data_IF_596082052309
#
_entry.id   IF_596082052309
#
_cell.length_a   1.000
_cell.length_b   1.000
_cell.length_c   1.000
_cell.angle_alpha   90.00
_cell.angle_beta   90.00
_cell.angle_gamma   90.00
#
_symmetry.space_group_name_H-M   'P 1'
#
loop_
_entity.id
_entity.type
_entity.pdbx_description
1 polymer ?
#
# COMPACT_ATOMS: atom_id res chain seq x y z
N UNK A 1 17.66 -11.06 8.32
CA UNK A 1 16.61 -11.27 9.43
C UNK A 1 16.51 -11.00 11.27
N UNK A 2 17.92 -10.64 11.27
CA UNK A 2 17.92 -10.05 12.68
C UNK A 2 16.85 -8.61 13.20
N UNK A 3 16.82 -7.91 12.49
CA UNK A 3 16.16 -6.26 11.94
C UNK A 3 14.58 -6.30 12.26
N UNK A 4 14.01 -7.59 11.53
CA UNK A 4 12.82 -7.62 11.44
C UNK A 4 12.06 -7.95 12.84
N UNK A 5 13.13 -8.76 13.08
CA UNK A 5 12.71 -9.54 15.17
C UNK A 5 12.70 -8.38 16.14
N UNK A 6 13.37 -7.61 15.80
CA UNK A 6 13.83 -5.98 17.01
C UNK A 6 12.58 -5.37 16.87
N UNK A 7 11.90 -4.94 15.50
CA UNK A 7 11.01 -4.32 15.29
C UNK A 7 10.09 -4.65 15.55
N UNK A 8 9.69 -6.11 15.84
CA UNK A 8 8.31 -6.74 15.69
C UNK A 8 9.03 -6.89 17.65
N UNK A 9 9.34 -6.75 18.32
CA UNK A 9 9.67 -6.74 19.42
C UNK A 9 8.92 -5.19 20.02
N UNK A 10 9.04 -4.45 19.58
CA UNK A 10 8.77 -3.07 19.53
C UNK A 10 7.47 -2.89 19.73
N UNK A 11 6.95 -3.38 17.85
CA UNK A 11 5.80 -3.10 18.04
C UNK A 11 4.84 -4.33 19.25
N UNK A 12 5.55 -5.09 19.55
CA UNK A 12 4.33 -6.01 20.80
C UNK A 12 4.08 -5.23 21.96
N UNK A 13 5.38 -4.31 22.32
CA UNK A 13 4.77 -3.45 23.49
C UNK A 13 3.27 -2.74 23.09
N UNK A 14 3.09 -2.20 22.21
CA UNK A 14 1.94 -1.83 21.38
C UNK A 14 0.40 -2.73 20.95
N UNK A 15 0.36 -4.28 21.72
CA UNK A 15 -0.32 -4.99 21.55
C UNK A 15 -1.62 -4.94 21.20
N UNK A 16 -1.98 -3.73 22.12
CA UNK A 16 -3.94 -2.71 22.19
C UNK A 16 -4.00 -2.13 20.69
N UNK A 17 -2.91 -1.45 20.29
CA UNK A 17 -2.93 -0.88 18.86
C UNK A 17 -3.00 -1.57 17.62
N UNK A 18 -1.96 -2.82 17.82
CA UNK A 18 -1.88 -3.73 16.77
C UNK A 18 -3.08 -4.70 16.82
N UNK A 19 -4.08 -5.17 17.25
CA UNK A 19 -4.85 -5.96 17.76
C UNK A 19 -5.98 -4.91 17.01
N UNK A 20 -5.78 -3.92 17.57
CA UNK A 20 -7.19 -3.31 16.52
C UNK A 20 -7.26 -2.87 15.08
N UNK A 21 -5.67 -2.97 15.19
CA UNK A 21 -5.11 -2.39 13.92
C UNK A 21 -5.65 -3.60 12.65
N UNK A 22 -5.66 -4.50 13.32
CA UNK A 22 -5.90 -5.82 12.62
C UNK A 22 -7.19 -6.13 12.46
N UNK A 23 -7.92 -5.93 13.76
CA UNK A 23 -9.21 -5.76 13.53
C UNK A 23 -9.92 -4.89 12.93
N UNK A 24 -9.71 -3.94 12.14
CA UNK A 24 -10.04 -2.63 11.83
C UNK A 24 -9.80 -3.25 10.28
N UNK A 25 -8.71 -3.82 10.05
CA UNK A 25 -8.33 -3.55 8.69
C UNK A 25 -9.23 -5.36 7.90
N UNK A 26 -9.75 -6.22 9.36
CA UNK A 26 -10.68 -7.38 8.42
C UNK A 26 -11.68 -6.77 8.67
N UNK A 27 -12.28 -5.91 9.54
CA UNK A 27 -13.77 -5.69 8.88
C UNK A 27 -13.85 -4.42 8.15
N UNK A 28 -12.54 -4.04 7.64
CA UNK A 28 -12.32 -3.33 6.34
C UNK A 28 -12.80 -3.96 5.10
N UNK A 29 -11.86 -4.98 5.05
CA UNK A 29 -11.87 -6.44 4.34
C UNK A 29 -12.92 -7.05 3.40
N UNK A 30 -13.87 -7.18 4.59
CA UNK A 30 -14.81 -7.99 4.79
C UNK A 30 -16.33 -6.56 4.29
N UNK A 31 -16.05 -5.91 4.93
CA UNK A 31 -17.02 -4.94 4.53
C UNK A 31 -16.52 -4.06 3.00
N UNK A 32 -15.60 -3.95 2.24
CA UNK A 32 -15.77 -4.29 1.04
C UNK A 32 -15.77 -4.95 0.03
N UNK A 33 -15.47 -6.49 0.46
CA UNK A 33 -16.23 -7.33 -0.13
C UNK A 33 -17.79 -7.47 -0.35
N UNK A 34 -18.34 -7.03 0.55
CA UNK A 34 -19.64 -7.03 1.04
C UNK A 34 -20.46 -6.08 -0.29
N UNK A 35 -19.68 -4.73 -0.35
CA UNK A 35 -19.91 -3.75 -1.13
C UNK A 35 -20.20 -3.98 -2.65
N UNK A 36 -18.95 -4.93 -3.24
CA UNK A 36 -18.93 -5.16 -4.38
C UNK A 36 -19.94 -6.31 -4.27
N UNK A 37 -20.56 -7.52 -3.60
CA UNK A 37 -21.30 -8.73 -3.82
C UNK A 37 -22.55 -7.50 -3.54
N UNK A 38 -22.68 -6.60 -3.11
CA UNK A 38 -24.07 -6.13 -3.08
C UNK A 38 -24.54 -4.87 -4.22
N UNK A 39 -23.56 -4.67 -5.06
CA UNK A 39 -23.45 -4.48 -6.87
C UNK A 39 -24.15 -5.29 -7.37
N UNK A 40 -23.93 -6.42 -7.23
CA UNK A 40 -24.88 -7.80 -7.89
C UNK A 40 -25.76 -7.69 -8.23
N UNK A 41 -26.55 -7.10 -7.27
CA UNK A 41 -28.16 -6.85 -7.54
C UNK A 41 -28.88 -5.93 -8.26
N UNK A 42 -27.68 -4.84 -7.82
CA UNK A 42 -27.89 -3.40 -8.76
C UNK A 42 -28.13 -3.79 -10.34
N UNK A 43 -26.81 -4.52 -10.58
CA UNK A 43 -27.11 -4.60 -12.16
C UNK A 43 -28.29 -5.41 -12.70
N UNK A 44 -28.14 -6.63 -11.62
CA UNK A 44 -29.17 -7.33 -12.19
C UNK A 44 -30.86 -6.40 -12.30
N UNK A 45 -30.92 -5.74 -11.10
CA UNK A 45 -32.44 -4.76 -12.03
C UNK A 45 -32.38 -4.12 -12.64
N UNK A 46 -31.28 -3.66 -13.27
CA UNK A 46 -31.21 -2.79 -14.36
C UNK A 46 -30.94 -3.29 -15.13
N UNK A 47 -30.35 -4.66 -15.90
CA UNK A 47 -30.56 -5.19 -16.77
C UNK A 47 -31.10 -6.40 -17.14
N UNK A 48 -31.78 -7.00 -16.04
CA UNK A 48 -32.61 -7.98 -16.46
C UNK A 48 -34.31 -7.83 -16.12
N UNK A 49 -35.04 -8.42 -16.78
CA UNK A 49 -36.42 -7.87 -16.38
C UNK A 49 -36.80 -8.88 -15.00
N UNK A 50 -37.93 -7.84 -14.87
CA UNK A 50 -38.39 -8.36 -13.26
C UNK A 50 -39.23 -9.99 -13.21
N UNK A 51 -39.47 -10.43 -14.40
CA UNK A 51 -39.59 -11.53 -15.05
C UNK A 51 -39.01 -12.89 -14.57
N UNK A 52 -37.79 -12.35 -15.01
CA UNK A 52 -36.55 -13.32 -14.85
C UNK A 52 -35.66 -13.21 -13.63
N UNK A 53 -36.09 -12.76 -12.32
CA UNK A 53 -35.79 -12.81 -11.44
C UNK A 53 -35.88 -14.22 -10.41
N UNK A 54 -35.27 -15.20 -10.15
CA UNK A 54 -36.04 -16.34 -9.41
C UNK A 54 -36.41 -16.09 -8.72
N UNK A 55 -37.74 -17.19 -8.16
CA UNK A 55 -38.04 -17.16 -7.12
C UNK A 55 -37.09 -17.98 -6.09
N UNK A 56 -37.33 -16.85 -5.16
CA UNK A 56 -36.12 -17.59 -4.05
C UNK A 56 -37.30 -17.72 -3.12
N UNK A 57 -36.80 -19.24 -2.10
CA UNK A 57 -37.59 -19.77 -1.27
C UNK A 57 -37.22 -18.59 0.20
N UNK A 58 -38.29 -18.96 1.13
CA UNK A 58 -38.24 -18.17 2.55
C UNK A 58 -36.79 -18.85 2.97
N UNK A 59 -35.69 -17.58 3.53
CA UNK A 59 -34.83 -18.29 4.14
C UNK A 59 -34.96 -19.21 5.66
N UNK A 60 -34.13 -20.53 5.44
CA UNK A 60 -34.59 -21.36 6.73
C UNK A 60 -33.50 -21.16 7.26
N UNK A 61 -32.99 -21.08 8.68
CA UNK A 61 -31.42 -20.95 9.88
C UNK A 61 -31.44 -22.77 10.05
N UNK A 62 -30.31 -22.84 9.28
CA UNK A 62 -30.16 -24.20 9.41
C UNK A 62 -28.57 -24.18 10.07
N UNK A 63 -28.37 -23.37 11.17
CA UNK A 63 -27.32 -23.14 11.84
C UNK A 63 -26.17 -22.44 11.37
N UNK A 64 -25.14 -21.68 12.56
CA UNK A 64 -24.03 -20.79 12.34
C UNK A 64 -23.18 -21.24 11.15
N UNK A 65 -23.00 -22.39 10.73
CA UNK A 65 -22.26 -22.63 9.43
C UNK A 65 -22.99 -22.26 8.16
N UNK A 66 -24.56 -21.99 7.78
CA UNK A 66 -24.95 -21.23 6.92
C UNK A 66 -25.31 -20.17 6.93
N UNK A 67 -24.59 -19.11 8.20
CA UNK A 67 -24.95 -17.49 8.01
C UNK A 67 -24.67 -17.20 7.29
N UNK A 68 -24.13 -17.22 6.19
CA UNK A 68 -24.09 -16.16 5.18
C UNK A 68 -24.53 -16.59 3.54
N UNK A 69 -25.55 -17.92 3.61
CA UNK A 69 -25.83 -18.02 2.88
C UNK A 69 -27.74 -17.64 3.26
N UNK A 70 -27.83 -17.58 4.80
CA UNK A 70 -28.99 -17.07 5.22
C UNK A 70 -29.36 -15.76 4.88
N UNK A 71 -28.11 -14.88 5.21
CA UNK A 71 -28.12 -13.46 4.74
C UNK A 71 -28.72 -13.10 3.71
N UNK A 72 -27.84 -13.87 2.57
CA UNK A 72 -28.06 -13.69 1.28
C UNK A 72 -28.98 -14.26 1.11
N UNK A 73 -30.06 -14.82 1.44
CA UNK A 73 -31.18 -15.42 0.92
C UNK A 73 -32.32 -14.70 1.36
N UNK A 74 -31.82 -14.04 2.75
CA UNK A 74 -33.34 -13.24 3.59
C UNK A 74 -32.82 -11.86 2.64
N UNK A 75 -31.90 -11.53 2.11
CA UNK A 75 -31.74 -10.22 1.41
C UNK A 75 -32.70 -10.64 -0.25
N UNK A 76 -32.13 -11.56 -0.84
CA UNK A 76 -32.65 -11.89 -1.89
C UNK A 76 -34.09 -12.29 -2.19
N UNK A 77 -34.45 -12.61 -0.65
CA UNK A 77 -36.06 -12.61 -0.68
C UNK A 77 -36.61 -11.41 -0.32
N UNK A 78 -36.30 -10.52 0.28
CA UNK A 78 -36.94 -9.05 0.31
C UNK A 78 -36.81 -8.00 -0.98
N UNK A 79 -35.73 -8.39 -1.73
CA UNK A 79 -35.40 -7.86 -2.47
C UNK A 79 -36.63 -8.02 -3.94
N UNK A 80 -36.77 -10.00 -4.07
CA UNK A 80 -38.18 -10.42 -5.08
C UNK A 80 -39.36 -9.91 -4.33
N UNK A 81 -39.39 -9.67 -2.91
CA UNK A 81 -41.01 -9.20 -2.95
C UNK A 81 -41.36 -7.69 -3.08
N UNK A 82 -40.13 -6.66 -2.79
CA UNK A 82 -39.94 -5.23 -3.00
C UNK A 82 -40.16 -5.08 -4.59
N UNK A 83 -39.21 -6.10 -5.56
CA UNK A 83 -39.26 -5.86 -7.12
C UNK A 83 -40.76 -6.49 -7.57
N UNK A 84 -41.40 -7.31 -6.92
CA UNK A 84 -43.18 -7.64 -6.98
C UNK A 84 -43.63 -6.80 -7.08
N UNK A 85 -43.81 -6.03 -5.98
CA UNK A 85 -44.78 -5.03 -5.40
C UNK A 85 -44.25 -3.31 -6.72
N UNK A 86 -42.69 -3.03 -6.02
CA UNK A 86 -42.74 -1.43 -6.73
C UNK A 86 -41.23 -1.70 -7.24
N UNK A 87 -40.62 -1.67 -8.48
CA UNK A 87 -39.41 -1.91 -8.95
C UNK A 87 -38.41 -0.71 -8.41
N UNK A 88 -39.61 0.40 -8.35
CA UNK A 88 -38.59 1.73 -7.71
C UNK A 88 -38.27 1.65 -6.21
N UNK A 89 -38.90 1.24 -5.31
CA UNK A 89 -38.50 0.56 -4.32
C UNK A 89 -37.94 -0.61 -3.68
N UNK A 90 -37.70 -1.45 -4.87
CA UNK A 90 -36.37 -1.97 -4.67
C UNK A 90 -35.11 -2.06 -4.98
N UNK A 91 -35.49 -0.85 -6.02
CA UNK A 91 -34.01 0.19 -6.74
C UNK A 91 -33.51 0.59 -5.46
N UNK A 92 -34.69 1.45 -4.58
CA UNK A 92 -34.05 2.52 -3.63
C UNK A 92 -33.34 1.33 -2.64
N UNK A 93 -34.01 0.45 -2.02
CA UNK A 93 -33.23 -0.30 -1.22
C UNK A 93 -32.14 -1.04 -1.83
N UNK A 94 -31.31 -1.65 -2.22
CA UNK A 94 -30.44 -2.05 -3.22
C UNK A 94 -29.18 -0.81 -2.88
N UNK A 95 -29.82 0.39 -3.76
CA UNK A 95 -28.87 1.49 -3.61
C UNK A 95 -28.21 1.79 -1.84
N UNK A 96 -29.69 2.08 -0.96
CA UNK A 96 -29.18 2.07 0.48
C UNK A 96 -28.48 1.32 1.16
N UNK A 97 -28.74 0.00 0.82
CA UNK A 97 -28.12 -1.09 1.42
C UNK A 97 -26.43 -1.33 0.63
N UNK A 98 -26.31 -0.85 -0.52
CA UNK A 98 -24.84 -0.48 -1.13
C UNK A 98 -24.04 0.25 -0.29
N UNK A 99 -25.05 1.77 -0.33
CA UNK A 99 -24.48 2.62 0.37
C UNK A 99 -24.26 3.00 1.98
N UNK A 100 -24.90 2.04 2.63
CA UNK A 100 -24.59 1.43 4.33
C UNK A 100 -22.99 0.74 4.11
N UNK A 101 -22.81 -0.41 3.48
CA UNK A 101 -22.13 -1.45 3.01
C UNK A 101 -20.91 -0.29 2.64
N UNK A 102 -20.71 0.60 1.87
CA UNK A 102 -19.69 1.67 1.43
C UNK A 102 -19.12 2.69 2.93
N UNK A 103 -20.28 2.68 3.67
CA UNK A 103 -20.32 4.07 4.37
C UNK A 103 -19.30 3.46 6.07
N UNK A 104 -19.90 2.01 5.85
CA UNK A 104 -19.41 1.04 7.38
C UNK A 104 -17.68 0.81 6.95
N UNK A 105 -17.81 -0.19 5.38
CA UNK A 105 -15.80 -0.28 4.97
C UNK A 105 -15.18 1.10 5.15
N UNK A 106 -15.47 2.59 4.42
CA UNK A 106 -15.34 3.37 4.92
C UNK A 106 -14.39 3.77 6.20
N UNK A 107 -15.77 4.09 7.46
CA UNK A 107 -15.40 4.04 8.77
C UNK A 107 -14.16 3.04 9.17
N UNK A 108 -14.34 1.84 9.16
CA UNK A 108 -13.37 1.02 9.35
C UNK A 108 -12.26 1.22 8.64
N UNK A 109 -12.45 1.20 7.13
CA UNK A 109 -10.77 2.11 6.77
C UNK A 109 -10.10 2.81 7.65
N UNK A 110 -10.86 4.11 8.21
CA UNK A 110 -10.60 5.19 9.18
C UNK A 110 -10.10 5.07 10.33
N UNK A 111 -10.93 3.80 10.70
CA UNK A 111 -10.51 3.31 11.73
C UNK A 111 -8.82 2.97 12.32
N UNK A 112 -8.60 1.74 10.86
CA UNK A 112 -7.60 1.22 10.60
C UNK A 112 -6.34 2.00 11.02
N UNK A 113 -6.49 3.21 9.50
CA UNK A 113 -5.60 4.14 9.40
C UNK A 113 -5.03 4.85 10.76
N UNK A 114 -6.56 5.02 11.56
CA UNK A 114 -6.26 6.13 13.12
C UNK A 114 -5.13 5.06 13.80
N UNK A 115 -5.57 3.67 14.31
CA UNK A 115 -4.96 3.03 14.95
C UNK A 115 -3.43 2.89 14.88
N UNK A 116 -3.23 2.24 13.35
CA UNK A 116 -1.79 2.51 12.68
C UNK A 116 -1.06 3.15 12.70
N UNK A 117 -1.50 4.96 12.78
CA UNK A 117 -0.83 6.07 12.74
C UNK A 117 -0.49 6.03 13.89
N UNK A 118 -1.21 5.70 14.94
CA UNK A 118 -1.27 5.98 16.37
C UNK A 118 0.47 5.24 16.74
N UNK A 119 -0.20 3.01 16.55
CA UNK A 119 1.00 3.00 16.69
C UNK A 119 2.53 2.78 15.76
N UNK A 120 2.39 3.81 14.58
CA UNK A 120 3.71 3.87 13.98
C UNK A 120 4.41 4.73 14.86
N UNK A 121 3.60 6.05 15.28
CA UNK A 121 4.54 7.01 16.24
C UNK A 121 5.47 6.71 17.20
N UNK A 122 4.47 5.73 17.67
CA UNK A 122 4.63 5.17 19.36
C UNK A 122 5.39 4.50 19.59
N UNK A 123 6.29 3.87 18.30
CA UNK A 123 7.44 3.25 18.11
C UNK A 123 8.48 4.08 17.31
N UNK A 124 8.18 4.89 16.73
CA UNK A 124 8.99 6.19 16.65
C UNK A 124 9.76 6.47 17.63
N UNK A 125 8.77 7.32 18.62
CA UNK A 125 9.00 8.13 19.84
C UNK A 125 9.98 7.45 20.48
N UNK A 126 9.57 6.09 20.48
CA UNK A 126 10.25 4.79 21.80
C UNK A 126 12.20 4.61 20.95
N UNK A 127 12.33 4.76 19.92
CA UNK A 127 13.30 4.52 19.33
C UNK A 127 13.98 5.64 19.19
N UNK A 128 13.92 6.89 18.90
CA UNK A 128 14.24 8.23 19.20
C UNK A 128 14.63 8.20 20.26
N UNK A 129 13.88 8.16 21.64
CA UNK A 129 13.98 7.80 22.77
C UNK A 129 15.51 7.07 23.19
N UNK A 130 15.32 5.69 22.69
CA UNK A 130 16.26 4.62 22.56
C UNK A 130 17.53 5.67 22.16
N UNK A 131 17.86 5.78 20.89
CA UNK A 131 18.65 6.56 20.26
C UNK A 131 19.37 7.53 21.42
N UNK A 132 18.58 8.63 21.58
CA UNK A 132 19.09 9.93 22.34
C UNK A 132 20.02 9.12 23.63
N UNK A 133 19.11 8.41 24.15
CA UNK A 133 19.54 7.53 25.79
C UNK A 133 21.24 7.20 25.37
N UNK A 134 21.41 6.77 24.61
CA UNK A 134 22.70 5.89 24.03
C UNK A 134 23.95 6.84 23.13
N UNK A 135 22.86 7.49 22.71
CA UNK A 135 23.94 8.60 22.57
C UNK A 135 24.71 9.49 23.30
N UNK A 136 23.77 9.60 24.30
CA UNK A 136 24.55 10.57 25.71
C UNK A 136 25.26 9.09 26.41
N UNK A 137 25.28 7.99 26.19
CA UNK A 137 26.10 7.19 27.10
C UNK A 137 27.38 6.54 26.19
N UNK A 138 27.62 7.60 25.06
CA UNK A 138 28.70 7.36 24.16
C UNK A 138 29.86 8.33 24.76
N UNK A 139 31.41 7.62 24.84
CA UNK A 139 32.56 8.53 25.41
C UNK A 139 32.26 9.68 24.83
N UNK A 140 32.97 11.08 25.60
CA UNK A 140 32.89 12.16 24.98
C UNK A 140 33.69 12.11 23.64
N UNK A 141 35.23 11.20 23.39
CA UNK A 141 35.64 11.37 22.43
C UNK A 141 34.61 10.98 20.66
N UNK A 142 33.45 10.67 20.99
CA UNK A 142 32.62 10.50 20.25
C UNK A 142 32.01 11.39 20.19
N UNK A 143 31.86 12.68 20.37
CA UNK A 143 31.17 13.59 20.30
C UNK A 143 32.05 15.15 19.41
N UNK A 144 32.81 14.34 18.62
CA UNK A 144 33.39 15.36 17.59
C UNK A 144 31.99 15.94 16.55
N UNK A 145 32.60 16.86 16.23
CA UNK A 145 31.43 18.41 15.60
C UNK A 145 30.86 17.45 14.38
N UNK A 146 32.44 16.17 13.49
CA UNK A 146 31.68 15.50 12.38
C UNK A 146 30.32 14.58 12.82
N UNK A 147 30.95 13.85 13.97
CA UNK A 147 29.99 12.79 14.40
C UNK A 147 28.47 13.20 15.12
N UNK A 148 28.75 14.68 15.56
CA UNK A 148 27.12 14.80 15.88
C UNK A 148 26.60 15.06 15.14
N UNK A 149 27.06 16.01 13.87
CA UNK A 149 25.99 15.75 12.13
C UNK A 149 25.66 14.30 11.71
N UNK A 150 26.32 13.14 12.04
CA UNK A 150 25.87 12.12 11.42
C UNK A 150 24.85 11.27 12.48
N UNK A 151 25.70 11.80 14.01
CA UNK A 151 24.08 11.12 14.88
C UNK A 151 22.66 11.58 14.80
N UNK A 152 23.02 13.06 14.33
CA UNK A 152 21.65 13.88 14.14
C UNK A 152 21.10 13.22 12.53
N UNK A 153 21.38 12.95 11.64
CA UNK A 153 21.52 12.53 10.23
C UNK A 153 20.57 11.28 10.78
N UNK A 154 21.20 10.43 11.07
CA UNK A 154 20.87 9.06 11.67
C UNK A 154 19.30 9.03 12.35
N UNK A 155 19.56 9.70 13.83
CA UNK A 155 18.07 9.93 14.43
C UNK A 155 17.26 10.47 13.60
N UNK A 156 17.48 10.88 12.48
CA UNK A 156 16.32 11.68 11.54
C UNK A 156 15.94 10.77 10.29
N UNK A 157 16.75 10.60 9.88
CA UNK A 157 16.68 10.00 8.51
C UNK A 157 16.07 8.73 8.69
N UNK A 158 17.38 7.43 9.21
CA UNK A 158 17.46 5.65 9.56
C UNK A 158 15.44 6.07 10.20
N UNK A 159 15.18 6.46 11.67
CA UNK A 159 13.89 6.40 11.87
C UNK A 159 12.82 6.92 11.14
N UNK A 160 13.00 7.59 10.15
CA UNK A 160 11.96 7.84 9.30
C UNK A 160 12.13 6.76 8.10
N UNK A 161 13.07 5.78 7.94
CA UNK A 161 12.67 4.40 7.42
C UNK A 161 12.02 3.51 7.79
N UNK A 162 12.84 3.65 9.55
CA UNK A 162 11.70 2.29 10.25
C UNK A 162 10.52 2.70 10.17
N UNK A 163 9.86 3.89 10.26
CA UNK A 163 8.67 4.65 10.69
C UNK A 163 7.65 3.21 8.93
N UNK A 164 8.22 4.00 8.00
CA UNK A 164 7.75 3.42 6.90
C UNK A 164 7.98 2.07 7.00
N UNK A 165 8.97 1.34 7.33
CA UNK A 165 9.18 -0.36 7.43
C UNK A 165 8.47 -0.75 8.39
N UNK A 166 8.02 -0.25 9.38
CA UNK A 166 6.54 -0.61 10.84
C UNK A 166 5.13 -0.64 9.86
N UNK A 167 4.67 -0.03 8.53
CA UNK A 167 3.63 0.65 8.40
C UNK A 167 3.17 -0.95 7.34
N UNK A 168 4.37 -0.99 6.64
CA UNK A 168 4.61 -1.98 5.02
C UNK A 168 4.71 -3.40 5.85
N UNK A 169 5.55 -3.62 6.74
CA UNK A 169 5.18 -4.76 7.92
C UNK A 169 4.17 -5.71 7.96
N UNK A 170 2.90 -4.67 9.05
CA UNK A 170 1.66 -4.29 9.19
C UNK A 170 0.63 -5.00 7.88
N UNK A 171 1.24 -4.16 7.10
CA UNK A 171 0.57 -4.00 5.50
C UNK A 171 0.64 -5.80 5.40
N UNK A 172 1.92 -5.79 4.84
CA UNK A 172 2.22 -7.25 4.62
C UNK A 172 2.24 -8.68 4.97
N UNK A 173 1.65 -8.51 6.30
CA UNK A 173 1.67 -9.75 7.60
C UNK A 173 0.56 -10.16 7.24
N UNK A 174 -0.65 -8.77 7.49
CA UNK A 174 -1.80 -9.03 8.43
C UNK A 174 -2.93 -8.81 6.94
N UNK A 175 -3.02 -7.35 6.44
CA UNK A 175 -3.82 -6.78 6.03
C UNK A 175 -4.27 -7.78 4.65
N UNK A 176 -2.27 -7.36 3.82
CA UNK A 176 -2.85 -8.25 2.43
C UNK A 176 -2.73 -9.47 1.93
N UNK A 177 -2.72 -10.40 2.86
CA UNK A 177 -2.74 -12.00 3.04
C UNK A 177 -4.38 -12.24 3.20
N UNK A 178 -4.60 -11.32 4.35
CA UNK A 178 -5.69 -11.85 4.55
C UNK A 178 -6.72 -11.52 3.43
N UNK A 179 -6.82 -10.30 2.78
CA UNK A 179 -7.94 -9.72 1.48
C UNK A 179 -7.51 -10.93 0.55
N UNK A 180 -6.24 -11.02 0.39
CA UNK A 180 -6.00 -12.17 -1.00
C UNK A 180 -7.08 -13.26 -0.65
N UNK A 181 -7.01 -13.95 0.59
CA UNK A 181 -7.31 -15.12 1.12
C UNK A 181 -9.21 -15.06 0.74
N UNK A 182 -9.74 -13.98 1.46
CA UNK A 182 -10.85 -13.88 1.57
C UNK A 182 -11.68 -13.57 -0.30
N UNK A 183 -11.16 -12.73 -0.64
CA UNK A 183 -11.32 -12.49 -1.89
C UNK A 183 -11.17 -13.63 -3.02
N UNK A 184 -9.88 -14.51 -2.80
CA UNK A 184 -9.57 -15.82 -3.71
C UNK A 184 -10.75 -16.58 -3.37
N UNK A 185 -10.99 -17.04 -2.02
CA UNK A 185 -12.23 -17.75 -1.39
C UNK A 185 -13.53 -17.05 -1.88
N UNK A 186 -13.91 -15.86 -2.09
CA UNK A 186 -15.20 -15.70 -2.60
C UNK A 186 -15.36 -15.88 -4.38
N UNK A 187 -14.17 -15.77 -4.91
CA UNK A 187 -13.91 -15.50 -6.07
C UNK A 187 -14.01 -17.28 -6.69
N UNK A 188 -13.51 -18.36 -6.11
CA UNK A 188 -13.90 -19.59 -5.87
C UNK A 188 -15.47 -19.74 -6.06
N UNK A 189 -15.72 -19.26 -4.72
CA UNK A 189 -17.30 -19.84 -4.70
C UNK A 189 -18.76 -19.05 -5.57
N UNK A 190 -18.05 -17.74 -6.12
CA UNK A 190 -18.99 -17.22 -7.16
C UNK A 190 -18.66 -17.74 -8.66
N UNK A 191 -17.59 -18.41 -8.87
CA UNK A 191 -17.37 -19.25 -10.07
C UNK A 191 -15.65 -19.35 -10.48
N UNK A 192 -16.11 -21.09 -9.86
CA UNK A 192 -14.77 -22.01 -10.13
C UNK A 192 -13.97 -21.20 -11.68
N UNK A 193 -14.63 -21.71 -12.91
CA UNK A 193 -14.05 -21.84 -13.68
C UNK A 193 -13.33 -19.83 -14.16
N UNK A 194 -14.03 -18.94 -13.92
CA UNK A 194 -13.28 -17.73 -14.14
C UNK A 194 -12.22 -17.89 -13.10
N UNK A 195 -12.29 -17.93 -12.31
CA UNK A 195 -10.81 -18.05 -10.80
C UNK A 195 -9.92 -18.61 -11.58
N UNK A 196 -10.14 -19.97 -12.11
CA UNK A 196 -8.98 -20.93 -12.76
C UNK A 196 -8.51 -19.59 -14.05
N UNK A 197 -9.34 -19.54 -14.68
CA UNK A 197 -8.90 -18.65 -15.50
C UNK A 197 -7.68 -17.35 -15.29
N UNK A 198 -8.76 -16.62 -14.10
CA UNK A 198 -7.55 -15.27 -13.71
C UNK A 198 -6.09 -15.97 -12.60
N UNK A 199 -6.05 -17.25 -12.37
CA UNK A 199 -5.31 -17.91 -11.94
C UNK A 199 -3.94 -17.95 -12.84
N UNK A 200 -4.44 -18.63 -13.88
CA UNK A 200 -3.41 -19.14 -15.25
C UNK A 200 -2.98 -17.83 -15.72
N UNK A 201 -3.56 -16.49 -15.65
CA UNK A 201 -3.19 -15.43 -16.18
C UNK A 201 -2.11 -14.53 -15.01
N UNK A 202 -1.99 -15.29 -13.94
CA UNK A 202 -1.31 -14.51 -13.07
C UNK A 202 0.39 -14.84 -13.26
N UNK A 203 0.59 -16.06 -13.58
CA UNK A 203 1.98 -16.45 -14.08
C UNK A 203 2.51 -15.50 -15.21
N UNK A 204 1.64 -15.08 -16.70
CA UNK A 204 1.64 -14.49 -17.69
C UNK A 204 1.91 -13.28 -17.05
N UNK A 205 1.43 -12.67 -16.01
CA UNK A 205 1.34 -11.11 -15.31
C UNK A 205 2.90 -11.09 -14.71
N UNK A 206 2.77 -11.99 -14.02
CA UNK A 206 4.60 -11.87 -13.36
C UNK A 206 5.38 -12.01 -14.33
N UNK A 207 5.74 -12.52 -14.56
CA UNK A 207 6.89 -12.72 -15.92
C UNK A 207 6.69 -11.45 -16.86
N UNK A 208 6.21 -11.05 -17.26
CA UNK A 208 5.65 -9.65 -17.91
C UNK A 208 6.45 -8.35 -17.09
N UNK A 209 5.86 -8.12 -15.59
CA UNK A 209 6.33 -7.15 -14.65
C UNK A 209 7.53 -7.67 -14.13
N UNK A 210 8.03 -8.68 -13.81
CA UNK A 210 9.24 -9.00 -13.66
C UNK A 210 10.57 -8.91 -14.39
N UNK A 211 9.88 -9.08 -15.59
CA UNK A 211 10.94 -8.10 -16.80
C UNK A 211 11.26 -6.90 -16.89
N UNK A 212 10.45 -5.93 -16.78
CA UNK A 212 10.10 -5.05 -16.14
C UNK A 212 10.92 -4.49 -15.30
N UNK A 213 10.77 -5.18 -14.33
CA UNK A 213 11.33 -4.48 -13.05
C UNK A 213 12.88 -5.13 -12.56
N UNK A 214 13.35 -6.09 -13.59
CA UNK A 214 14.77 -6.13 -13.90
C UNK A 214 15.36 -5.14 -14.66
N UNK A 215 14.76 -4.64 -16.30
CA UNK A 215 14.89 -3.42 -16.47
C UNK A 215 14.71 -2.20 -16.27
N UNK A 216 13.73 -1.60 -15.00
CA UNK A 216 13.73 -0.83 -14.10
C UNK A 216 15.25 -0.41 -12.96
N UNK A 217 15.32 -1.62 -12.39
CA UNK A 217 16.60 -1.89 -11.62
C UNK A 217 17.76 -1.56 -12.06
N UNK A 218 18.18 -1.75 -13.46
CA UNK A 218 19.32 -1.71 -14.01
C UNK A 218 19.18 -0.35 -14.40
N UNK A 219 18.16 -0.05 -15.09
CA UNK A 219 18.89 1.46 -15.54
C UNK A 219 18.48 2.44 -14.25
N UNK A 220 17.43 2.25 -13.03
CA UNK A 220 18.08 3.07 -11.69
C UNK A 220 19.66 2.67 -11.15
N UNK A 221 19.93 1.92 -11.22
CA UNK A 221 21.46 1.62 -11.05
C UNK A 221 22.39 2.58 -11.76
N UNK A 222 22.47 2.73 -13.07
CA UNK A 222 22.75 3.58 -13.66
C UNK A 222 22.79 5.24 -13.43
N UNK A 223 21.70 5.85 -12.64
CA UNK A 223 21.21 6.82 -12.67
C UNK A 223 21.83 7.05 -11.64
N UNK A 224 21.91 6.09 -10.50
CA UNK A 224 22.36 6.50 -9.20
C UNK A 224 23.91 6.69 -9.27
N UNK A 225 24.36 5.73 -10.18
CA UNK A 225 25.98 6.04 -10.13
C UNK A 225 26.03 7.10 -11.25
N UNK A 226 25.45 7.87 -12.32
CA UNK A 226 25.72 9.00 -12.76
C UNK A 226 25.40 10.27 -11.55
N UNK A 227 24.50 10.03 -10.98
CA UNK A 227 23.96 11.10 -9.70
C UNK A 227 25.66 11.12 -8.85
N UNK A 228 26.13 9.94 -8.49
CA UNK A 228 26.93 10.06 -7.69
C UNK A 228 28.22 10.86 -8.16
N UNK A 229 28.49 10.82 -9.89
CA UNK A 229 29.59 11.45 -10.91
C UNK A 229 29.31 13.04 -10.43
N UNK A 230 27.90 13.00 -10.48
CA UNK A 230 27.37 14.54 -10.61
C UNK A 230 27.83 15.60 -9.02
N UNK A 231 27.62 14.51 -8.08
CA UNK A 231 28.16 14.76 -6.83
C UNK A 231 29.43 15.03 -6.65
N UNK A 232 30.11 14.37 -7.13
CA UNK A 232 31.50 14.32 -7.07
C UNK A 232 32.13 15.42 -8.05
N UNK A 233 31.49 15.92 -9.22
CA UNK A 233 31.71 17.44 -9.65
C UNK A 233 31.72 18.20 -9.32
N UNK A 234 30.14 18.52 -8.52
CA UNK A 234 30.34 19.87 -7.72
C UNK A 234 31.47 19.65 -6.67
N UNK A 235 31.76 18.58 -5.71
CA UNK A 235 32.46 18.85 -4.70
C UNK A 235 33.84 19.32 -4.96
N UNK A 236 34.40 18.68 -6.07
CA UNK A 236 35.54 19.05 -6.51
C UNK A 236 35.39 20.37 -7.56
N UNK A 237 34.59 20.89 -7.84
CA UNK A 237 34.14 22.21 -9.15
C UNK A 237 34.17 23.28 -7.59
N UNK A 238 33.25 23.08 -6.64
CA UNK A 238 32.92 23.86 -5.34
C UNK A 238 34.42 24.21 -4.26
N UNK A 239 35.28 22.74 -3.63
CA UNK A 239 36.38 23.09 -3.48
C UNK A 239 37.53 23.75 -4.10
N UNK A 240 37.70 23.62 -5.35
CA UNK A 240 38.51 24.29 -6.07
C UNK A 240 37.76 25.82 -6.77
N UNK A 241 36.94 26.53 -6.61
CA UNK A 241 36.43 27.83 -6.87
C UNK A 241 37.43 28.69 -6.78
N UNK A 242 37.97 28.84 -6.15
CA UNK A 242 39.28 30.09 -6.26
C UNK A 242 40.02 29.96 -7.34
N UNK A 243 40.72 28.46 -7.88
CA UNK A 243 41.26 28.03 -9.28
C UNK A 243 40.52 29.14 -10.23
N UNK A 244 38.93 28.13 -10.13
CA UNK A 244 38.20 28.18 -11.02
C UNK A 244 38.09 29.68 -11.55
N UNK A 245 37.96 30.66 -10.72
CA UNK A 245 37.66 32.28 -11.08
C UNK A 245 39.19 32.87 -11.10
N UNK A 246 40.10 32.55 -10.42
CA UNK A 246 41.67 32.90 -10.91
C UNK A 246 41.70 32.64 -12.64
N UNK A 247 41.69 31.75 -12.96
CA UNK A 247 42.06 31.50 -14.23
C UNK A 247 40.67 31.62 -15.35
N UNK A 248 39.97 32.21 -14.94
CA UNK A 248 38.57 32.41 -15.13
C UNK A 248 38.23 31.40 -16.34
N UNK A 249 37.62 30.26 -15.84
CA UNK A 249 36.96 28.82 -16.32
C UNK A 249 35.82 28.51 -16.19
N UNK A 250 35.02 29.77 -15.38
CA UNK A 250 33.46 29.55 -14.94
C UNK A 250 32.80 28.88 -16.30
N UNK A 251 33.07 29.76 -17.44
CA UNK A 251 32.32 28.53 -18.39
C UNK A 251 32.63 27.79 -19.08
N UNK A 252 33.79 27.29 -19.01
CA UNK A 252 34.58 25.70 -19.28
C UNK A 252 33.68 24.91 -17.82
N UNK A 253 33.58 25.47 -17.12
CA UNK A 253 33.26 24.05 -15.67
C UNK A 253 31.48 24.08 -15.86
N UNK A 254 31.27 25.14 -16.09
CA UNK A 254 29.35 25.13 -16.12
C UNK A 254 29.03 24.47 -17.77
N UNK A 255 29.28 24.37 -18.50
CA UNK A 255 29.25 23.72 -19.94
C UNK A 255 29.51 22.26 -19.47
N UNK A 256 31.09 21.34 -18.79
CA UNK A 256 30.75 20.48 -18.43
C UNK A 256 29.86 19.79 -17.72
N UNK A 257 29.72 20.73 -16.57
CA UNK A 257 28.19 20.16 -15.82
C UNK A 257 27.58 20.15 -16.05
N UNK A 258 26.80 20.70 -17.04
CA UNK A 258 25.67 20.27 -18.20
C UNK A 258 25.52 19.41 -18.69
N UNK A 259 26.63 19.32 -19.32
CA UNK A 259 26.97 18.04 -19.93
C UNK A 259 26.68 16.82 -19.55
N UNK A 260 26.87 16.83 -18.09
CA UNK A 260 27.07 15.74 -17.22
C UNK A 260 25.69 15.59 -16.79
N UNK A 261 24.86 16.46 -16.38
CA UNK A 261 23.49 16.57 -15.93
C UNK A 261 22.58 16.33 -16.85
N UNK A 262 22.79 16.99 -17.97
CA UNK A 262 22.01 16.57 -19.09
C UNK A 262 21.92 14.69 -19.34
N UNK A 263 23.42 14.19 -19.04
CA UNK A 263 23.16 12.62 -19.09
C UNK A 263 22.26 12.25 -18.12
N UNK A 264 22.33 12.68 -16.70
CA UNK A 264 21.87 12.28 -15.69
C UNK A 264 20.34 12.26 -16.06
N UNK A 265 20.06 13.38 -16.99
CA UNK A 265 18.69 13.67 -16.83
C UNK A 265 17.73 12.87 -17.91
N UNK A 266 18.31 12.16 -18.57
CA UNK A 266 17.99 11.48 -20.08
C UNK A 266 17.99 9.86 -19.08
N UNK A 267 18.66 9.35 -18.32
CA UNK A 267 18.50 8.45 -17.47
C UNK A 267 17.72 8.30 -16.60
N UNK A 268 17.34 9.57 -16.09
CA UNK A 268 16.17 9.52 -15.17
C UNK A 268 14.94 9.33 -15.19
N UNK A 269 14.85 10.14 -16.78
CA UNK A 269 13.45 10.11 -17.78
C UNK A 269 13.20 8.90 -17.78
N UNK A 270 14.30 7.71 -18.42
CA UNK A 270 13.72 6.60 -18.71
C UNK A 270 13.50 5.93 -17.53
N UNK A 271 13.74 6.36 -15.93
CA UNK A 271 13.59 5.09 -15.17
C UNK A 271 12.20 5.87 -14.63
N UNK A 272 11.60 6.85 -14.66
CA UNK A 272 10.38 7.15 -14.30
C UNK A 272 9.48 6.45 -15.22
N UNK A 273 9.56 6.92 -16.71
CA UNK A 273 9.10 6.55 -17.85
C UNK A 273 8.79 5.32 -17.72
N UNK A 274 9.70 4.33 -17.46
CA UNK A 274 9.67 2.60 -17.11
C UNK A 274 8.56 2.66 -15.64
N UNK A 275 8.95 3.10 -14.71
CA UNK A 275 8.50 3.45 -13.33
C UNK A 275 6.72 3.36 -13.68
N UNK A 276 6.00 4.30 -14.46
CA UNK A 276 5.10 4.93 -14.78
C UNK A 276 4.21 4.07 -15.76
N UNK A 277 5.39 3.09 -16.42
CA UNK A 277 4.58 2.17 -17.12
C UNK A 277 4.08 1.05 -16.39
N UNK A 278 4.42 0.93 -15.13
CA UNK A 278 4.04 -0.46 -14.28
C UNK A 278 2.92 -0.46 -14.14
N UNK A 279 2.42 0.41 -13.14
CA UNK A 279 0.66 0.65 -12.78
C UNK A 279 -0.19 0.56 -13.92
N UNK A 280 0.27 0.60 -14.67
CA UNK A 280 -0.94 0.38 -16.70
C UNK A 280 -0.49 -1.06 -16.86
N UNK A 281 0.02 -2.13 -16.49
CA UNK A 281 0.32 -3.38 -16.80
C UNK A 281 0.03 -4.21 -15.48
N UNK A 282 -0.62 -3.68 -14.60
CA UNK A 282 -1.34 -4.02 -13.38
C UNK A 282 -2.90 -3.89 -13.15
#
# INVERSE_FOLDING_TARGET
>A
MSYYKEIYHYTFKYRGLAWATILFNLLFVIFNLLSLVLFIPVLQLIFKKPEELQKVAKPEWKGFGNLIHYIQDAYNHELYLLVKSDPKSALLYVCVSVFIAFLLKNIFRYGAVWTQSQLRISVVRDIRLLLFKKSLELPLAYHSNEKKGDLMARMNSDVNEIEVAVVSLLELIFREPLAILINLITLIYMSPGLTLTALLLLPVSAFVISRIGKSLKRTAKKTQEQLGFLYASMDENLGGVRVIKAFNAVRVVVEQFSKQNDQHQKLATRVFRKKDLSPLVN
#
